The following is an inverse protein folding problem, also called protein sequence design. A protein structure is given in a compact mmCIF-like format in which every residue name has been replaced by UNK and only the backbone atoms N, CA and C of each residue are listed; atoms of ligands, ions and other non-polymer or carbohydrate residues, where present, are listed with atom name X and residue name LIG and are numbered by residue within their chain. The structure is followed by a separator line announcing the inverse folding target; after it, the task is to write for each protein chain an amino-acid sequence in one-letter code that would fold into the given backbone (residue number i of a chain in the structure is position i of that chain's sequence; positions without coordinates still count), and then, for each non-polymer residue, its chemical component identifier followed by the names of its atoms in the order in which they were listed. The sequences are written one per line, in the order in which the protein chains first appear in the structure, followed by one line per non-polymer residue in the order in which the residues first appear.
data_IF_555666228243
#
_entry.id   IF_555666228243
#
_cell.length_a   1.000
_cell.length_b   1.000
_cell.length_c   1.000
_cell.angle_alpha   90.00
_cell.angle_beta   90.00
_cell.angle_gamma   90.00
#
_symmetry.space_group_name_H-M   'P 1'
#
loop_
_entity.id
_entity.type
_entity.pdbx_description
1 polymer ?
#
# COMPACT_ATOMS: atom_id res chain seq x y z
N UNK A 1 -1.91 12.31 -9.00
CA UNK A 1 -1.04 11.80 -9.20
C UNK A 1 -0.71 11.41 -10.86
N UNK A 2 -0.11 11.88 -11.61
CA UNK A 2 0.33 11.98 -12.93
C UNK A 2 1.46 10.75 -13.50
N UNK A 3 1.49 10.30 -14.09
CA UNK A 3 2.60 9.38 -13.99
C UNK A 3 4.03 9.63 -15.29
N UNK A 4 4.93 10.23 -15.67
CA UNK A 4 5.52 10.43 -16.60
C UNK A 4 6.12 9.47 -17.94
N UNK A 5 5.79 8.46 -17.52
CA UNK A 5 6.36 7.23 -18.11
C UNK A 5 5.12 5.78 -17.47
N UNK A 6 5.36 4.80 -18.46
CA UNK A 6 4.32 3.37 -19.01
C UNK A 6 5.72 2.47 -18.13
N UNK A 7 5.50 1.64 -17.73
CA UNK A 7 6.36 0.41 -17.80
C UNK A 7 5.78 -0.54 -18.82
N UNK A 8 6.14 -1.30 -19.71
CA UNK A 8 5.95 -2.42 -20.70
C UNK A 8 6.75 -3.50 -20.07
N UNK A 9 5.82 -4.86 -20.38
CA UNK A 9 6.35 -5.86 -20.03
C UNK A 9 6.15 -7.16 -21.38
N UNK A 10 7.41 -7.10 -22.00
CA UNK A 10 7.40 -7.80 -23.06
C UNK A 10 8.39 -8.94 -23.22
N UNK A 11 8.32 -9.77 -23.98
CA UNK A 11 9.32 -11.00 -24.40
C UNK A 11 10.16 -11.34 -22.54
N UNK A 12 9.53 -11.03 -21.54
CA UNK A 12 10.46 -11.88 -20.24
C UNK A 12 10.95 -10.29 -19.38
N UNK A 13 10.78 -9.19 -20.03
CA UNK A 13 11.49 -8.15 -19.70
C UNK A 13 10.69 -6.93 -19.40
N UNK A 14 11.38 -6.04 -18.33
CA UNK A 14 10.46 -4.50 -18.36
C UNK A 14 11.28 -3.61 -18.88
N UNK A 15 10.88 -2.58 -19.65
CA UNK A 15 11.43 -1.41 -20.23
C UNK A 15 10.22 0.01 -19.71
N UNK A 16 10.50 0.60 -19.59
CA UNK A 16 9.83 2.11 -19.83
C UNK A 16 9.73 2.95 -20.97
N UNK A 17 8.46 3.27 -21.06
CA UNK A 17 8.03 4.05 -22.38
C UNK A 17 7.66 5.32 -21.91
N UNK A 18 6.98 5.94 -23.26
CA UNK A 18 6.22 7.30 -23.27
C UNK A 18 4.82 6.50 -22.84
N UNK A 19 4.05 7.95 -21.89
CA UNK A 19 2.76 7.37 -21.61
C UNK A 19 2.00 7.16 -23.18
N UNK A 20 1.12 6.40 -22.95
CA UNK A 20 0.61 6.29 -24.63
C UNK A 20 -0.97 6.91 -24.88
N UNK A 21 -1.27 7.39 -26.15
CA UNK A 21 -2.22 7.77 -25.94
C UNK A 21 -3.45 8.03 -25.69
N UNK A 22 -3.47 6.82 -25.78
CA UNK A 22 -4.65 6.00 -24.73
C UNK A 22 -4.74 6.42 -23.15
N UNK A 23 -3.71 6.76 -22.79
CA UNK A 23 -3.29 7.15 -21.34
C UNK A 23 -4.17 8.36 -21.11
N UNK A 24 -3.15 9.24 -22.10
CA UNK A 24 -3.87 10.58 -22.13
C UNK A 24 -5.27 10.76 -21.81
N UNK A 25 -6.03 10.48 -22.75
CA UNK A 25 -7.36 10.25 -23.18
C UNK A 25 -8.05 9.93 -21.76
N UNK A 26 -7.68 8.47 -21.35
CA UNK A 26 -7.94 8.74 -19.81
C UNK A 26 -8.32 9.75 -18.97
N UNK A 27 -6.73 10.76 -18.80
CA UNK A 27 -6.44 11.64 -18.16
C UNK A 27 -7.74 12.79 -17.92
N UNK A 28 -7.47 12.74 -19.53
CA UNK A 28 -8.69 13.94 -19.84
C UNK A 28 -10.22 13.99 -19.50
N UNK A 29 -10.29 12.61 -19.87
CA UNK A 29 -12.32 12.22 -19.57
C UNK A 29 -12.11 12.12 -18.24
N UNK A 30 -11.37 11.69 -16.80
CA UNK A 30 -11.13 11.43 -15.98
C UNK A 30 -11.72 12.95 -15.33
N UNK A 31 -10.85 14.14 -15.77
CA UNK A 31 -10.74 15.62 -15.53
C UNK A 31 -12.15 15.97 -15.93
N UNK A 32 -12.29 16.17 -17.54
CA UNK A 32 -13.35 16.80 -18.03
C UNK A 32 -14.78 16.35 -17.63
N UNK A 33 -14.95 15.01 -17.19
CA UNK A 33 -16.56 14.58 -17.11
C UNK A 33 -16.38 14.07 -15.61
N UNK A 34 -15.24 14.55 -14.41
CA UNK A 34 -15.57 14.02 -13.37
C UNK A 34 -15.61 12.74 -13.08
N UNK A 35 -15.50 11.87 -13.98
CA UNK A 35 -15.61 9.94 -13.59
C UNK A 35 -14.28 9.51 -12.56
N UNK A 36 -14.38 8.64 -12.62
CA UNK A 36 -13.46 8.11 -11.50
C UNK A 36 -12.15 7.20 -12.70
N UNK A 37 -10.98 7.35 -12.26
CA UNK A 37 -10.32 7.19 -13.39
C UNK A 37 -9.90 5.85 -13.71
N UNK A 38 -10.90 4.76 -12.93
CA UNK A 38 -10.84 3.44 -13.62
C UNK A 38 -12.54 3.39 -14.54
N UNK A 39 -13.41 3.67 -14.55
CA UNK A 39 -14.44 4.15 -15.66
C UNK A 39 -13.79 4.94 -16.39
N UNK A 40 -12.52 5.99 -16.39
CA UNK A 40 -12.24 6.29 -17.37
C UNK A 40 -11.08 5.62 -18.18
N UNK A 41 -10.56 4.18 -17.92
CA UNK A 41 -9.88 3.48 -18.72
C UNK A 41 -10.71 2.53 -19.46
N UNK A 42 -11.81 2.21 -18.55
CA UNK A 42 -13.00 1.26 -19.35
C UNK A 42 -13.32 2.25 -20.44
N UNK A 43 -13.78 2.94 -20.33
CA UNK A 43 -14.25 4.03 -21.43
C UNK A 43 -13.44 3.63 -22.72
N UNK A 44 -11.74 4.21 -22.75
CA UNK A 44 -10.93 4.81 -23.55
C UNK A 44 -10.14 3.30 -23.78
N UNK A 45 -10.07 1.96 -23.46
CA UNK A 45 -9.69 0.77 -22.90
C UNK A 45 -10.95 0.03 -23.93
N UNK A 46 -12.04 0.08 -24.01
CA UNK A 46 -13.23 -0.39 -24.94
C UNK A 46 -13.16 -1.62 -23.91
N UNK A 47 -12.81 -1.95 -22.82
CA UNK A 47 -12.84 -3.05 -21.98
C UNK A 47 -13.36 -3.24 -20.56
N UNK A 48 -14.30 -3.75 -19.40
CA UNK A 48 -14.11 -3.49 -17.99
C UNK A 48 -12.79 -4.34 -17.22
N UNK A 49 -12.60 -3.66 -16.25
CA UNK A 49 -11.55 -4.39 -15.29
C UNK A 49 -11.84 -5.35 -14.41
N UNK A 50 -10.72 -5.79 -14.36
CA UNK A 50 -10.85 -7.25 -13.36
C UNK A 50 -10.16 -6.80 -12.33
N UNK A 51 -10.63 -7.19 -11.33
CA UNK A 51 -9.86 -7.32 -9.47
C UNK A 51 -9.07 -8.54 -9.49
N UNK A 52 -7.72 -8.61 -9.19
CA UNK A 52 -7.32 -9.91 -9.15
C UNK A 52 -6.91 -10.23 -7.45
N UNK A 53 -6.86 -9.04 -6.81
CA UNK A 53 -7.17 -9.31 -5.76
C UNK A 53 -8.07 -8.88 -4.51
N UNK A 54 -8.71 -9.29 -3.37
CA UNK A 54 -9.54 -9.35 -2.58
C UNK A 54 -10.02 -7.68 -1.91
N UNK A 55 -11.06 -7.29 -2.27
CA UNK A 55 -11.16 -5.91 -2.23
C UNK A 55 -11.23 -5.74 -1.00
N UNK A 56 -10.04 -4.73 -0.37
CA UNK A 56 -8.92 -4.06 0.53
C UNK A 56 -9.82 -4.14 1.96
N UNK A 57 -11.00 -4.84 2.29
CA UNK A 57 -11.36 -4.60 4.10
C UNK A 57 -10.62 -4.29 4.89
N UNK A 58 -9.46 -5.09 5.19
CA UNK A 58 -9.10 -5.31 6.09
C UNK A 58 -7.39 -5.21 6.13
N UNK A 59 -6.31 -4.51 5.77
CA UNK A 59 -4.81 -4.14 6.02
C UNK A 59 -4.34 -3.29 5.07
N UNK A 60 -5.00 -2.72 3.79
CA UNK A 60 -4.09 -1.85 3.14
C UNK A 60 -3.17 -2.80 2.13
N UNK A 61 -4.06 -3.80 2.00
CA UNK A 61 -3.56 -4.73 0.43
C UNK A 61 -3.16 -3.92 -0.33
N UNK A 62 -2.29 -4.00 -1.35
CA UNK A 62 -1.86 -4.12 -2.50
C UNK A 62 -3.51 -4.11 -3.71
N UNK A 63 -3.89 -3.24 -4.00
CA UNK A 63 -5.42 -3.86 -5.20
C UNK A 63 -4.54 -4.07 -6.68
N UNK A 64 -4.63 -5.08 -7.55
CA UNK A 64 -4.23 -5.51 -9.37
C UNK A 64 -5.33 -5.67 -9.80
N UNK A 65 -5.86 -4.22 -10.25
CA UNK A 65 -6.58 -4.17 -11.44
C UNK A 65 -6.29 -4.79 -13.33
N UNK A 66 -6.74 -5.37 -13.74
CA UNK A 66 -5.97 -4.88 -15.27
C UNK A 66 -7.61 -5.05 -15.88
N UNK A 67 -7.06 -4.59 -17.49
CA UNK A 67 -8.21 -3.95 -18.26
C UNK A 67 -7.37 -4.78 -19.65
N UNK A 68 -7.88 -6.57 -20.21
CA UNK A 68 -7.36 -6.78 -20.85
C UNK A 68 -8.17 -6.30 -22.25
N UNK A 69 -7.31 -5.27 -23.23
CA UNK A 69 -8.29 -4.97 -24.36
C UNK A 69 -7.53 -5.63 -25.53
N UNK A 70 -8.09 -5.81 -25.88
CA UNK A 70 -7.94 -6.06 -27.70
C UNK A 70 -6.79 -5.79 -28.43
N UNK A 71 -6.85 -4.45 -28.75
CA UNK A 71 -6.10 -3.31 -29.22
C UNK A 71 -4.63 -2.89 -28.40
N UNK A 72 -4.85 -2.39 -27.21
CA UNK A 72 -3.61 -1.93 -26.41
C UNK A 72 -2.56 -3.19 -25.39
N UNK A 73 -3.62 -4.79 -25.54
CA UNK A 73 -2.68 -4.90 -25.07
C UNK A 73 -3.48 -4.93 -23.43
N UNK A 74 -2.89 -5.69 -22.30
CA UNK A 74 -2.92 -5.94 -21.32
C UNK A 74 -2.54 -4.90 -19.91
N UNK A 75 -3.76 -3.57 -20.03
CA UNK A 75 -3.20 -2.90 -19.03
C UNK A 75 -3.48 -3.31 -17.73
N UNK A 76 -1.88 -3.01 -16.78
CA UNK A 76 -2.41 -3.60 -15.15
C UNK A 76 -1.92 -1.90 -14.51
N UNK A 77 -2.54 -2.10 -13.32
CA UNK A 77 -2.78 -1.11 -12.38
C UNK A 77 -2.72 -1.74 -10.94
N UNK A 78 -1.46 -1.13 -10.58
CA UNK A 78 -1.14 -2.16 -9.10
C UNK A 78 -1.27 -0.62 -8.38
N UNK A 79 -2.10 -0.47 -7.52
CA UNK A 79 -2.54 0.72 -6.14
C UNK A 79 -2.64 0.41 -4.95
N UNK A 80 -3.17 0.95 -4.14
CA UNK A 80 -3.36 1.14 -2.83
C UNK A 80 -4.45 2.27 -3.01
N UNK A 81 -5.68 1.93 -1.87
CA UNK A 81 -6.90 2.78 -1.25
C UNK A 81 -6.37 4.12 -1.40
N UNK A 82 -5.19 4.57 -0.99
CA UNK A 82 -4.59 6.22 -1.12
C UNK A 82 -4.06 6.72 -2.74
N UNK A 83 -3.40 5.47 -3.65
CA UNK A 83 -2.52 5.70 -4.43
C UNK A 83 -2.35 4.63 -5.07
N UNK A 84 -2.03 4.97 -6.70
CA UNK A 84 -1.36 4.11 -7.49
C UNK A 84 0.03 4.05 -6.97
N UNK A 85 0.57 2.80 -7.65
CA UNK A 85 1.93 2.39 -6.95
C UNK A 85 2.84 1.84 -8.37
N UNK A 86 2.18 1.14 -9.28
CA UNK A 86 2.73 1.04 -10.67
C UNK A 86 1.33 0.74 -11.53
N UNK A 87 2.42 0.82 -13.17
CA UNK A 87 1.13 0.77 -14.23
C UNK A 87 1.96 0.08 -14.92
N UNK A 88 1.48 -0.87 -15.68
CA UNK A 88 2.00 -1.82 -16.56
C UNK A 88 1.63 -2.39 -17.64
N UNK A 89 1.89 -2.60 -19.19
CA UNK A 89 1.21 -2.76 -20.44
C UNK A 89 1.51 -4.05 -20.20
N UNK A 90 1.11 -4.89 -20.57
CA UNK A 90 1.67 -6.51 -21.87
C UNK A 90 1.45 -6.40 -22.96
N UNK A 91 1.74 -5.88 -23.68
CA UNK A 91 1.47 -6.09 -24.94
C UNK A 91 0.93 -7.24 -25.59
N UNK A 92 1.51 -8.19 -25.58
CA UNK A 92 1.48 -9.53 -26.40
C UNK A 92 0.95 -10.20 -24.81
N UNK A 93 -0.66 -11.06 -25.47
CA UNK A 93 -1.09 -12.19 -24.80
C UNK A 93 -0.45 -12.87 -24.47
N UNK A 94 0.72 -13.63 -25.26
CA UNK A 94 0.59 -14.40 -24.81
C UNK A 94 2.25 -14.36 -23.68
N UNK A 95 2.45 -13.68 -22.78
CA UNK A 95 3.54 -12.76 -22.16
C UNK A 95 2.51 -12.58 -20.74
N UNK A 96 0.87 -12.91 -20.48
CA UNK A 96 0.31 -12.76 -19.57
C UNK A 96 0.75 -13.38 -18.59
N UNK A 97 1.18 -14.91 -18.85
CA UNK A 97 0.91 -16.13 -17.99
C UNK A 97 1.97 -15.99 -17.14
N UNK A 98 3.08 -16.04 -17.85
CA UNK A 98 4.62 -15.57 -17.49
C UNK A 98 4.53 -14.36 -16.54
N UNK A 99 4.25 -13.15 -17.03
CA UNK A 99 3.96 -12.00 -16.09
C UNK A 99 3.55 -12.44 -14.88
N UNK A 100 1.94 -12.92 -14.82
CA UNK A 100 1.26 -12.99 -14.04
C UNK A 100 2.06 -13.96 -12.74
N UNK A 101 2.61 -15.15 -13.45
CA UNK A 101 3.33 -15.56 -12.50
C UNK A 101 4.44 -15.78 -11.98
N UNK A 102 5.30 -15.33 -12.14
CA UNK A 102 6.75 -14.40 -11.82
C UNK A 102 6.67 -12.68 -11.33
N UNK A 103 5.87 -12.24 -11.67
CA UNK A 103 5.43 -10.99 -10.86
C UNK A 103 4.52 -10.39 -10.20
N UNK A 104 3.04 -10.61 -10.23
CA UNK A 104 1.89 -10.40 -10.18
C UNK A 104 1.97 -11.43 -8.62
N UNK A 105 2.10 -12.43 -8.52
CA UNK A 105 1.65 -13.92 -7.87
C UNK A 105 2.23 -13.67 -6.52
N UNK A 106 4.07 -13.93 -6.66
CA UNK A 106 4.40 -13.26 -5.62
C UNK A 106 4.30 -12.12 -5.24
N UNK A 107 4.24 -10.95 -5.62
CA UNK A 107 3.78 -9.88 -4.97
C UNK A 107 2.81 -10.19 -4.55
N UNK A 108 1.31 -10.60 -5.12
CA UNK A 108 0.22 -10.86 -4.11
C UNK A 108 0.49 -11.57 -2.98
N UNK A 109 0.90 -12.59 -2.70
CA UNK A 109 1.30 -13.82 -1.99
C UNK A 109 2.37 -12.89 -0.82
N UNK A 110 2.85 -12.39 -1.33
CA UNK A 110 3.85 -11.36 -0.07
C UNK A 110 3.26 -9.73 0.43
N UNK A 111 2.02 -9.33 -0.21
CA UNK A 111 1.34 -8.49 0.68
C UNK A 111 0.26 -9.22 1.31
N UNK A 112 -0.01 -10.17 1.32
CA UNK A 112 -1.17 -11.19 2.08
C UNK A 112 -0.44 -11.84 3.02
N UNK A 113 0.89 -12.03 2.70
CA UNK A 113 1.53 -12.56 3.79
C UNK A 113 2.24 -11.43 5.16
N UNK A 114 2.04 -10.32 4.76
CA UNK A 114 2.28 -8.80 5.38
C UNK A 114 1.26 -8.41 5.95
N UNK A 115 0.19 -8.58 5.61
CA UNK A 115 -1.15 -8.16 6.03
C UNK A 115 -1.03 -9.16 7.26
N UNK A 116 -1.51 -10.44 6.82
CA UNK A 116 -1.55 -11.54 7.97
C UNK A 116 -0.40 -11.00 9.32
N UNK A 117 0.99 -11.12 8.83
CA UNK A 117 1.84 -10.73 9.91
C UNK A 117 1.40 -9.47 10.86
N UNK A 118 0.71 -8.26 10.22
CA UNK A 118 0.53 -7.22 10.64
C UNK A 118 -0.92 -7.40 12.12
N UNK A 119 -2.08 -8.28 11.52
CA UNK A 119 -2.97 -8.73 11.81
C UNK A 119 -2.37 -9.42 13.06
N UNK A 120 -1.41 -10.61 12.76
CA UNK A 120 -1.09 -11.36 13.78
C UNK A 120 -0.56 -10.77 14.98
N UNK A 121 0.36 -9.70 15.19
CA UNK A 121 0.78 -8.69 15.51
C UNK A 121 -0.07 -7.82 16.62
N UNK A 122 -0.87 -7.16 15.96
CA UNK A 122 -1.82 -7.00 17.12
C UNK A 122 -2.77 -7.54 17.56
N UNK A 123 -3.03 -8.79 17.43
CA UNK A 123 -3.63 -9.88 17.96
C UNK A 123 -2.23 -10.27 19.23
N UNK A 124 -1.15 -10.39 19.07
CA UNK A 124 -0.20 -11.07 20.05
C UNK A 124 -0.10 -9.37 21.01
N UNK A 125 -0.44 -8.28 20.67
CA UNK A 125 0.22 -6.77 21.54
C UNK A 125 -1.28 -6.92 22.23
N UNK A 126 -2.70 -7.35 22.16
CA UNK A 126 -3.80 -7.22 22.75
C UNK A 126 -3.59 -8.26 23.35
N UNK A 127 -3.03 -9.88 23.32
CA UNK A 127 -2.94 -10.94 24.13
C UNK A 127 -2.31 -10.40 25.52
N UNK A 128 -0.90 -9.76 25.23
CA UNK A 128 0.15 -9.48 25.86
C UNK A 128 -0.21 -8.72 26.83
N UNK A 129 -1.06 -7.56 26.38
CA UNK A 129 -1.89 -6.30 26.94
C UNK A 129 -2.92 -6.82 27.92
N UNK A 130 -4.12 -7.75 27.62
CA UNK A 130 -4.73 -8.49 28.67
C UNK A 130 -4.30 -9.37 29.63
N UNK A 131 -2.69 -9.60 29.58
CA UNK A 131 -2.05 -11.09 29.96
C UNK A 131 -1.63 -9.86 31.66
N UNK A 132 -1.04 -9.15 31.21
CA UNK A 132 -0.43 -8.03 31.87
C UNK A 132 -1.40 -7.23 32.88
N UNK A 133 -2.61 -7.01 32.36
CA UNK A 133 -3.50 -5.53 32.87
C UNK A 133 -4.50 -6.24 33.43
N UNK A 134 -5.14 -7.74 32.79
CA UNK A 134 -6.62 -7.96 33.31
C UNK A 134 -7.46 -7.59 31.87
N UNK A 135 -8.42 -8.04 32.48
CA UNK A 135 -9.94 -7.59 31.65
C UNK A 135 -10.24 -6.47 31.86
N UNK A 136 -9.76 -4.94 30.94
CA UNK A 136 -10.49 -3.86 31.31
C UNK A 136 -10.25 -2.81 30.12
N UNK A 137 -10.98 -2.02 30.08
CA UNK A 137 -11.33 -0.73 28.88
C UNK A 137 -10.43 -0.12 28.19
N UNK A 138 -9.01 -0.32 29.28
CA UNK A 138 -7.88 0.60 28.85
C UNK A 138 -6.60 0.01 27.86
N UNK A 139 -7.29 -1.35 26.99
CA UNK A 139 -6.42 -1.86 26.52
C UNK A 139 -7.32 -1.59 24.98
N UNK A 140 -6.68 -0.60 24.13
CA UNK A 140 -7.64 -0.80 22.43
C UNK A 140 -7.34 -1.46 21.83
N UNK A 141 -8.75 -1.86 21.29
CA UNK A 141 -9.09 -3.56 20.48
C UNK A 141 -8.35 -2.99 18.73
N UNK A 142 -8.32 -1.67 18.59
CA UNK A 142 -8.06 -1.56 17.33
C UNK A 142 -6.13 -1.51 17.01
N UNK A 143 -5.50 -1.22 18.28
CA UNK A 143 -4.34 -1.18 18.31
C UNK A 143 -3.63 -2.28 18.82
N UNK A 144 -4.12 -2.28 19.91
CA UNK A 144 -3.50 -3.64 21.00
C UNK A 144 -2.78 -2.81 21.90
N UNK A 145 -2.80 -1.56 21.88
CA UNK A 145 -1.76 -0.95 22.56
C UNK A 145 -2.58 -0.54 24.45
N UNK A 146 -2.14 -0.82 25.43
CA UNK A 146 -2.82 -0.46 26.42
C UNK A 146 -2.19 1.01 26.91
N UNK A 147 -3.23 1.77 27.60
CA UNK A 147 -2.86 3.11 28.03
C UNK A 147 -2.23 3.53 28.83
N UNK A 148 -2.10 2.29 29.86
CA UNK A 148 -1.18 2.59 31.25
C UNK A 148 0.57 2.04 30.05
N UNK A 149 0.38 1.41 29.45
CA UNK A 149 1.97 0.89 28.50
C UNK A 149 2.43 2.81 28.16
N UNK A 150 0.90 3.28 27.36
CA UNK A 150 1.81 4.75 27.05
C UNK A 150 1.89 5.54 27.75
N UNK A 151 1.06 5.80 28.72
CA UNK A 151 1.37 6.68 30.05
C UNK A 151 3.20 6.40 30.96
N UNK A 152 3.26 5.18 30.67
CA UNK A 152 4.79 4.52 31.58
C UNK A 152 5.48 5.07 30.85
N UNK A 153 5.45 5.01 29.23
CA UNK A 153 6.63 5.24 28.18
C UNK A 153 6.64 6.58 28.28
N UNK A 154 5.80 7.32 28.88
CA UNK A 154 5.63 8.78 28.36
C UNK A 154 6.09 9.44 29.76
N UNK A 155 6.19 8.99 30.86
CA UNK A 155 6.68 8.93 32.22
C UNK A 155 7.88 8.58 32.31
N UNK A 156 8.86 7.85 31.47
CA UNK A 156 9.85 7.46 31.67
C UNK A 156 10.99 8.11 30.91
N UNK A 157 10.33 8.91 29.53
CA UNK A 157 10.90 9.36 28.24
C UNK A 157 11.13 11.09 29.19
N UNK A 158 9.96 11.51 29.52
CA UNK A 158 10.90 13.24 30.60
C UNK A 158 11.02 12.96 31.71
N UNK A 159 11.36 11.22 32.82
CA UNK A 159 12.20 11.10 33.07
C UNK A 159 13.69 11.31 33.08
N UNK A 160 14.28 10.40 31.80
CA UNK A 160 14.69 10.75 31.31
C UNK A 160 15.48 12.27 30.47
N UNK A 161 14.92 12.76 29.92
CA UNK A 161 14.89 13.91 29.58
C UNK A 161 15.53 15.18 30.61
N UNK A 162 14.50 14.87 31.64
CA UNK A 162 15.10 15.83 32.97
C UNK A 162 16.54 14.99 33.72
N UNK A 163 16.85 13.94 33.48
CA UNK A 163 18.03 13.33 33.86
C UNK A 163 19.28 14.31 32.90
N UNK A 164 18.87 14.01 31.70
CA UNK A 164 20.14 14.30 31.11
C UNK A 164 20.16 16.06 30.71
N UNK A 165 18.70 16.60 30.94
CA UNK A 165 18.92 17.84 31.62
C UNK A 165 19.91 18.63 32.67
N UNK A 166 19.83 17.52 33.91
CA UNK A 166 20.21 17.98 34.60
C UNK A 166 22.04 17.66 34.57
N UNK A 167 22.10 16.70 34.18
CA UNK A 167 23.84 16.20 34.14
C UNK A 167 24.38 17.32 32.94
N UNK A 168 23.46 17.82 32.01
CA UNK A 168 24.21 19.20 31.02
C UNK A 168 24.47 20.17 31.62
N UNK A 169 23.54 20.59 33.33
CA UNK A 169 23.74 21.69 33.75
C UNK A 169 24.29 21.62 34.75
N UNK A 170 24.84 20.71 35.15
CA UNK A 170 25.92 19.91 36.17
C UNK A 170 27.26 20.51 35.26
N UNK A 171 27.31 20.12 34.10
CA UNK A 171 28.60 20.16 33.59
C UNK A 171 28.49 21.65 32.78
N UNK A 172 28.11 21.94 32.56
CA UNK A 172 28.01 24.05 32.52
C UNK A 172 28.46 24.76 34.02
N UNK A 173 27.48 24.61 35.06
CA UNK A 173 28.03 25.46 36.00
C UNK A 173 29.61 24.97 36.80
N UNK A 174 30.27 23.76 36.01
CA UNK A 174 31.21 23.51 36.85
C UNK A 174 32.60 24.14 35.88
N UNK A 175 32.65 25.52 34.66
CA UNK A 175 32.91 26.18 33.93
C UNK A 175 33.36 27.28 34.89
#
# INVERSE_FOLDING_TARGET
MSYDRMRLYDAGRFHDTELPDWYHEAERLSETERIDFHRAFERVLDCEHTLLTEEGLLGGAIEIRFWPSEIHGIFVLIETPLAFIEQIVVPNPADWLPFLSRHLAPLIAVSNQSAMIALHGKIGNAFIAWARHGEGSHVDRETGLSRIDLDNDRDRRRAQQARAAMARASREGSA
#
